data_IF_028959412220
#
_entry.id   IF_028959412220
#
_cell.length_a   1.000
_cell.length_b   1.000
_cell.length_c   1.000
_cell.angle_alpha   90.00
_cell.angle_beta   90.00
_cell.angle_gamma   90.00
#
_symmetry.space_group_name_H-M   'P 1'
#
loop_
_entity.id
_entity.type
_entity.pdbx_description
1 polymer ?
#
# COMPACT_ATOMS: atom_id res chain seq x y z
N UNK A 1 -37.00 15.01 -12.94
CA UNK A 1 -35.83 14.03 -13.08
C UNK A 1 -36.81 12.48 -12.21
N UNK A 2 -36.87 11.46 -13.58
CA UNK A 2 -37.64 10.39 -14.04
C UNK A 2 -36.35 9.18 -13.74
N UNK A 3 -36.79 8.21 -12.90
CA UNK A 3 -35.85 7.41 -12.47
C UNK A 3 -35.72 6.52 -13.72
N UNK A 4 -35.04 5.89 -13.97
CA UNK A 4 -34.54 4.69 -15.38
C UNK A 4 -35.62 3.41 -15.06
N UNK A 5 -35.91 2.88 -15.99
CA UNK A 5 -36.59 1.74 -15.92
C UNK A 5 -36.01 0.40 -15.17
N UNK A 6 -34.07 0.55 -15.73
CA UNK A 6 -32.85 -0.54 -14.74
C UNK A 6 -32.18 0.40 -15.07
N UNK A 7 -31.50 0.67 -13.37
CA UNK A 7 -30.74 1.49 -13.02
C UNK A 7 -29.14 1.41 -13.26
N UNK A 8 -28.75 2.09 -14.20
CA UNK A 8 -27.43 1.40 -15.20
C UNK A 8 -26.23 2.38 -14.94
N UNK A 9 -25.25 2.12 -14.88
CA UNK A 9 -23.90 3.17 -15.07
C UNK A 9 -23.37 2.96 -16.65
N UNK A 10 -23.53 3.95 -17.22
CA UNK A 10 -23.01 4.26 -18.69
C UNK A 10 -21.59 4.65 -18.80
N UNK A 11 -21.29 5.66 -18.30
CA UNK A 11 -19.98 6.08 -18.20
C UNK A 11 -19.41 6.92 -17.12
N UNK A 12 -18.43 6.26 -16.97
CA UNK A 12 -17.67 6.63 -16.18
C UNK A 12 -16.27 7.34 -16.29
N UNK A 13 -15.55 8.26 -15.06
CA UNK A 13 -14.57 9.19 -14.87
C UNK A 13 -14.32 8.92 -13.99
N UNK A 14 -12.70 9.07 -14.21
CA UNK A 14 -11.67 9.37 -12.47
C UNK A 14 -12.12 10.42 -11.53
N UNK A 15 -12.14 9.79 -10.58
CA UNK A 15 -12.41 11.48 -9.27
C UNK A 15 -11.30 11.94 -9.69
N UNK A 16 -9.89 11.38 -9.65
CA UNK A 16 -8.67 11.91 -9.45
C UNK A 16 -8.36 13.07 -10.78
N UNK A 17 -9.11 12.47 -12.07
CA UNK A 17 -9.07 13.34 -13.07
C UNK A 17 -9.58 14.56 -13.40
N UNK A 18 -11.02 14.10 -12.98
CA UNK A 18 -11.88 15.45 -12.78
C UNK A 18 -11.11 16.34 -11.60
N UNK A 19 -10.95 16.28 -10.68
CA UNK A 19 -10.44 16.59 -9.78
C UNK A 19 -8.70 17.65 -10.11
N UNK A 20 -8.03 16.86 -10.84
CA UNK A 20 -6.82 17.81 -11.41
C UNK A 20 -7.39 18.72 -11.93
N UNK A 21 -8.29 18.40 -13.27
CA UNK A 21 -9.07 19.77 -13.90
C UNK A 21 -9.32 20.79 -13.55
N UNK A 22 -10.37 20.57 -12.43
CA UNK A 22 -11.01 21.31 -11.63
C UNK A 22 -10.14 22.23 -10.57
N UNK A 23 -9.16 21.33 -10.28
CA UNK A 23 -8.01 22.11 -9.37
C UNK A 23 -6.65 23.02 -9.79
N UNK A 24 -6.85 23.06 -11.28
CA UNK A 24 -5.65 23.61 -12.65
C UNK A 24 -4.96 22.60 -12.48
N UNK A 25 -4.64 21.41 -12.08
CA UNK A 25 -3.12 20.74 -12.12
C UNK A 25 -2.60 19.80 -12.83
N UNK A 26 -1.66 19.46 -13.63
CA UNK A 26 -1.24 18.53 -14.54
C UNK A 26 -1.18 17.00 -14.01
N UNK A 27 -1.45 16.95 -12.85
CA UNK A 27 -0.92 15.39 -12.54
C UNK A 27 -2.39 15.43 -11.47
N UNK A 28 -2.49 13.92 -11.41
CA UNK A 28 -3.53 13.23 -10.04
C UNK A 28 -3.23 13.28 -8.62
N UNK A 29 -1.83 13.25 -8.81
CA UNK A 29 -1.47 13.36 -7.00
C UNK A 29 -1.08 14.74 -6.41
N UNK A 30 -0.79 15.89 -7.76
CA UNK A 30 -1.27 17.17 -7.45
C UNK A 30 -2.65 17.85 -6.76
N UNK A 31 -3.76 16.69 -6.51
CA UNK A 31 -4.83 17.34 -5.69
C UNK A 31 -4.71 17.52 -4.92
N UNK A 32 -5.45 18.21 -3.82
CA UNK A 32 -5.42 17.98 -2.28
C UNK A 32 -5.54 17.19 -1.73
N UNK A 33 -6.20 16.02 -1.69
CA UNK A 33 -6.39 14.82 -1.12
C UNK A 33 -5.20 14.01 -0.94
N UNK A 34 -4.43 13.70 -2.39
CA UNK A 34 -3.21 13.14 -2.10
C UNK A 34 -2.14 14.04 -1.69
N UNK A 35 -1.99 15.55 -2.10
CA UNK A 35 -0.78 16.38 -1.23
C UNK A 35 -0.45 16.47 -0.14
N UNK A 36 -1.82 16.13 0.79
CA UNK A 36 -1.89 15.83 2.33
C UNK A 36 -1.47 14.04 2.48
N UNK A 37 -1.91 13.45 1.65
CA UNK A 37 -1.02 12.12 2.23
C UNK A 37 0.40 11.75 1.75
N UNK A 38 0.57 12.81 0.45
CA UNK A 38 1.90 12.49 0.45
C UNK A 38 3.09 13.24 1.19
N UNK A 39 2.45 14.55 1.91
CA UNK A 39 3.12 15.55 2.79
C UNK A 39 3.40 14.35 3.81
N UNK A 40 2.36 13.62 4.57
CA UNK A 40 2.41 13.07 5.50
C UNK A 40 3.54 11.79 5.81
N UNK A 41 3.63 10.90 4.19
CA UNK A 41 4.23 10.10 3.48
C UNK A 41 5.62 11.11 3.97
N UNK A 42 5.87 11.84 3.23
CA UNK A 42 7.32 13.05 3.35
C UNK A 42 8.06 12.74 4.73
N UNK A 43 6.65 13.46 5.20
CA UNK A 43 7.19 13.85 7.26
C UNK A 43 8.10 13.05 8.09
N UNK A 44 7.55 11.62 7.58
CA UNK A 44 8.11 10.20 7.82
C UNK A 44 9.62 9.74 7.49
N UNK A 45 9.77 10.32 6.37
CA UNK A 45 10.95 9.63 5.53
C UNK A 45 12.12 10.27 5.00
N UNK A 46 13.49 9.72 5.07
CA UNK A 46 14.17 10.53 4.57
C UNK A 46 13.82 11.00 3.20
N UNK A 47 14.78 11.48 2.40
CA UNK A 47 14.72 12.13 0.35
C UNK A 47 14.65 10.91 -0.05
N UNK A 48 13.55 10.87 -0.81
CA UNK A 48 13.56 9.42 -1.83
C UNK A 48 13.00 9.98 -2.75
N UNK A 49 12.94 9.21 -3.85
CA UNK A 49 11.97 9.82 -5.28
C UNK A 49 10.48 9.71 -4.71
N UNK A 50 9.61 10.21 -6.11
CA UNK A 50 8.60 10.86 -5.59
C UNK A 50 7.10 9.26 -6.39
N UNK A 51 7.91 8.52 -6.91
CA UNK A 51 7.09 7.17 -7.45
C UNK A 51 6.78 6.87 -5.76
N UNK A 52 7.79 6.79 -5.10
CA UNK A 52 7.87 5.66 -3.59
C UNK A 52 6.56 6.75 -3.14
N UNK A 53 6.21 7.94 -3.02
CA UNK A 53 5.49 8.50 -2.12
C UNK A 53 3.78 8.21 -2.67
N UNK A 54 4.15 8.41 -4.03
CA UNK A 54 2.81 8.33 -4.78
C UNK A 54 2.18 6.73 -4.63
N UNK A 55 3.04 5.88 -4.99
CA UNK A 55 2.54 4.21 -4.70
C UNK A 55 2.02 4.59 -2.95
N UNK A 56 2.25 4.80 -2.20
CA UNK A 56 2.34 4.87 -0.77
C UNK A 56 1.20 5.08 -1.00
N UNK A 57 0.39 6.40 -1.10
CA UNK A 57 -0.63 7.10 -0.90
C UNK A 57 -1.70 6.73 -1.63
N UNK A 58 -1.51 6.04 -3.07
CA UNK A 58 -2.64 5.47 -3.80
C UNK A 58 -2.97 3.92 -2.62
N UNK A 59 -2.49 3.59 -2.53
CA UNK A 59 -2.42 2.13 -2.04
C UNK A 59 -3.05 2.19 -0.50
N UNK A 60 -2.43 3.34 0.36
CA UNK A 60 -2.94 3.26 1.52
C UNK A 60 -4.58 3.84 1.49
N UNK A 61 -5.32 4.50 0.67
CA UNK A 61 -6.30 4.68 0.41
C UNK A 61 -7.44 3.61 -0.15
N UNK A 62 -6.91 3.03 -1.73
CA UNK A 62 -7.60 1.53 -1.79
C UNK A 62 -7.20 0.37 -0.72
N UNK A 63 -6.41 0.30 0.09
CA UNK A 63 -6.32 -0.27 1.09
C UNK A 63 -7.44 -0.18 1.84
N UNK A 64 -7.73 1.08 2.87
CA UNK A 64 -8.81 1.55 3.62
C UNK A 64 -10.15 0.91 3.18
N UNK A 65 -10.32 1.40 1.84
CA UNK A 65 -12.27 1.14 1.42
C UNK A 65 -12.33 0.11 1.45
N UNK A 66 -11.17 -0.77 0.45
CA UNK A 66 -11.46 -2.26 0.46
C UNK A 66 -11.80 -3.22 1.95
N UNK A 67 -11.17 -2.59 2.70
CA UNK A 67 -10.98 -2.96 4.37
C UNK A 67 -12.49 -2.44 5.12
N UNK A 68 -12.68 -1.43 4.31
CA UNK A 68 -14.47 -0.64 4.98
C UNK A 68 -15.17 -1.52 4.50
N UNK A 69 -14.69 -1.86 3.35
CA UNK A 69 -16.07 -2.89 2.42
C UNK A 69 -16.15 -4.24 2.52
N UNK A 70 -15.12 -5.08 3.68
CA UNK A 70 -15.12 -5.80 4.53
C UNK A 70 -13.99 -6.80 4.12
N UNK A 71 -13.30 -6.76 2.96
CA UNK A 71 -11.95 -7.03 2.08
C UNK A 71 -10.76 -7.29 3.61
N UNK A 72 -10.61 -8.60 3.72
CA UNK A 72 -9.20 -8.94 5.23
C UNK A 72 -7.96 -9.32 4.11
N UNK A 73 -7.12 -8.98 4.68
CA UNK A 73 -5.89 -9.47 3.75
C UNK A 73 -5.90 -11.24 4.22
N UNK A 74 -5.80 -12.24 2.87
CA UNK A 74 -5.25 -13.40 2.97
C UNK A 74 -5.04 -13.67 1.99
N UNK A 75 -4.73 -15.22 1.86
CA UNK A 75 -4.23 -16.30 1.22
C UNK A 75 -4.77 -16.15 -0.38
N UNK A 76 -6.05 -16.20 -0.85
CA UNK A 76 -6.42 -16.13 -1.79
C UNK A 76 -8.01 -15.09 -1.92
N UNK A 77 -7.92 -15.32 -3.50
CA UNK A 77 -9.27 -14.32 -3.57
C UNK A 77 -8.53 -12.99 -3.48
N UNK A 78 -10.18 -11.85 -3.29
CA UNK A 78 -9.78 -10.60 -2.83
C UNK A 78 -8.94 -10.48 -2.09
N UNK A 79 -8.34 -11.25 -0.69
CA UNK A 79 -7.95 -10.65 0.45
C UNK A 79 -6.45 -10.67 -0.16
N UNK A 80 -5.73 -11.23 -1.15
CA UNK A 80 -4.88 -11.86 -1.30
C UNK A 80 -4.49 -10.61 -2.57
N UNK A 81 -5.54 -10.14 -2.81
CA UNK A 81 -4.84 -8.65 -3.64
C UNK A 81 -4.64 -7.57 -2.83
N UNK A 82 -5.98 -7.16 -1.82
CA UNK A 82 -5.35 -6.34 -0.34
C UNK A 82 -4.22 -6.56 0.04
N UNK A 83 -3.91 -8.20 0.07
CA UNK A 83 -2.49 -8.34 1.04
C UNK A 83 -1.22 -7.88 -0.25
N UNK A 84 -1.30 -8.16 -0.77
CA UNK A 84 -0.25 -7.51 -1.80
C UNK A 84 0.31 -5.63 -2.03
N UNK A 85 -1.39 -5.47 -2.20
CA UNK A 85 -1.63 -3.82 -2.44
C UNK A 85 -0.53 -3.25 -1.07
N UNK A 86 -1.29 -4.00 0.18
CA UNK A 86 -0.37 -3.42 1.71
C UNK A 86 1.07 -3.99 1.36
N UNK A 87 1.40 -4.96 0.76
CA UNK A 87 3.03 -5.26 1.04
C UNK A 87 3.43 -4.27 0.23
N UNK A 88 3.11 -4.27 -1.22
CA UNK A 88 3.90 -3.23 -1.90
C UNK A 88 4.31 -1.47 -1.49
N UNK A 89 3.16 -1.14 -1.04
CA UNK A 89 3.30 0.14 -0.11
C UNK A 89 4.46 0.10 0.60
N UNK A 90 4.50 -1.11 1.75
CA UNK A 90 4.97 -0.99 3.05
C UNK A 90 6.90 -1.68 2.23
N UNK A 91 7.19 -1.68 1.25
CA UNK A 91 8.45 -2.47 0.67
C UNK A 91 8.56 -0.97 0.08
N UNK A 92 8.01 0.39 -0.69
CA UNK A 92 7.98 1.43 -1.01
C UNK A 92 8.91 2.76 0.60
N UNK A 93 7.77 1.78 1.37
CA UNK A 93 8.26 2.57 2.86
C UNK A 93 9.59 2.35 3.56
N UNK A 94 9.95 0.91 3.24
CA UNK A 94 11.21 0.22 3.74
C UNK A 94 12.44 1.11 2.51
N UNK A 95 12.27 1.18 0.94
CA UNK A 95 13.02 2.01 0.09
C UNK A 95 13.09 3.52 0.43
N UNK A 96 12.17 4.19 1.14
CA UNK A 96 12.20 5.49 1.59
C UNK A 96 12.90 5.89 3.10
N UNK A 97 13.65 4.18 3.97
CA UNK A 97 13.93 4.62 4.99
C UNK A 97 13.28 4.83 6.06
N UNK A 98 11.51 4.82 5.84
CA UNK A 98 10.37 5.24 6.88
C UNK A 98 10.60 4.04 7.83
N UNK A 99 10.85 4.33 9.56
CA UNK A 99 10.54 3.25 10.10
C UNK A 99 9.24 2.57 10.56
N UNK A 100 9.23 1.24 10.68
CA UNK A 100 7.94 0.27 10.66
C UNK A 100 7.71 0.35 12.06
N UNK A 101 6.38 0.34 12.45
CA UNK A 101 5.44 0.52 11.63
C UNK A 101 4.92 2.45 11.53
N UNK A 102 4.07 2.13 10.05
CA UNK A 102 4.13 3.73 10.08
C UNK A 102 2.38 3.77 8.69
N UNK A 103 2.59 2.90 7.87
CA UNK A 103 1.40 2.68 6.86
C UNK A 103 0.05 2.69 7.44
N UNK A 104 -0.26 2.12 8.66
CA UNK A 104 -1.46 1.97 9.52
C UNK A 104 -1.89 3.37 10.03
N UNK A 105 -0.57 4.68 10.25
CA UNK A 105 -1.21 5.79 10.77
C UNK A 105 -1.57 6.91 9.56
N UNK A 106 -1.81 6.22 8.26
CA UNK A 106 -2.10 7.18 7.41
C UNK A 106 -3.44 6.89 6.90
N UNK A 107 -3.94 5.70 8.16
CA UNK A 107 -5.73 5.83 7.93
C UNK A 107 -6.58 7.28 8.85
N UNK A 108 -5.31 7.89 9.85
CA UNK A 108 -5.50 9.12 10.35
C UNK A 108 -5.97 10.17 9.22
N UNK A 109 -5.04 10.61 8.43
CA UNK A 109 -5.11 11.74 7.14
C UNK A 109 -5.80 11.68 6.39
N UNK A 110 -6.40 10.19 6.17
CA UNK A 110 -7.28 9.69 5.08
C UNK A 110 -8.52 10.03 5.23
N UNK A 111 -8.97 9.73 6.88
CA UNK A 111 -9.85 9.89 7.62
C UNK A 111 -10.28 11.16 7.76
N UNK A 112 -9.14 11.75 8.03
CA UNK A 112 -9.83 13.61 8.14
C UNK A 112 -9.83 14.10 6.66
N UNK A 113 -9.26 13.71 5.93
CA UNK A 113 -9.71 13.75 4.36
C UNK A 113 -11.00 13.59 3.70
N UNK A 114 -11.14 11.92 3.55
CA UNK A 114 -12.27 11.64 3.41
C UNK A 114 -13.70 11.42 4.40
N UNK A 115 -13.65 11.55 5.61
CA UNK A 115 -14.47 10.63 6.14
C UNK A 115 -15.43 11.68 6.40
N UNK A 116 -15.74 12.38 6.30
CA UNK A 116 -16.95 14.33 5.92
C UNK A 116 -17.77 13.40 4.79
N UNK A 117 -17.33 13.39 3.58
CA UNK A 117 -18.02 12.32 2.43
C UNK A 117 -18.27 10.99 2.73
N UNK A 118 -17.47 9.75 3.38
CA UNK A 118 -17.42 8.53 3.97
C UNK A 118 -17.39 8.52 5.25
N UNK A 119 -18.60 8.40 5.47
CA UNK A 119 -18.84 8.62 7.19
C UNK A 119 -18.68 7.14 7.23
N UNK A 120 -19.00 6.19 7.07
CA UNK A 120 -18.36 4.83 7.44
C UNK A 120 -16.83 4.84 7.42
N UNK A 121 -15.98 5.32 6.81
CA UNK A 121 -14.70 5.20 6.90
C UNK A 121 -13.86 6.01 8.51
N UNK A 122 -14.81 6.72 8.94
CA UNK A 122 -14.41 6.95 9.92
C UNK A 122 -15.09 6.22 11.14
N UNK A 123 -16.06 5.85 11.23
CA UNK A 123 -16.73 4.74 12.30
C UNK A 123 -16.22 3.35 12.31
N UNK A 124 -15.13 3.24 11.02
CA UNK A 124 -14.45 2.02 10.99
C UNK A 124 -12.93 2.21 10.96
N UNK A 125 -12.39 3.30 11.35
CA UNK A 125 -11.22 3.65 11.49
C UNK A 125 -10.39 2.80 12.57
N UNK A 126 -10.30 2.94 13.27
CA UNK A 126 -9.97 1.67 14.37
C UNK A 126 -9.57 0.05 13.90
N UNK A 127 -10.54 -0.37 13.55
CA UNK A 127 -10.94 -1.60 12.51
C UNK A 127 -9.79 -1.37 11.99
N UNK A 128 -10.04 -0.73 10.51
CA UNK A 128 -9.22 -0.64 9.57
C UNK A 128 -7.43 -0.48 9.79
N UNK A 129 -7.07 0.33 10.81
CA UNK A 129 -5.69 0.72 11.27
C UNK A 129 -5.23 -0.49 11.70
N UNK A 130 -5.95 -1.42 12.70
CA UNK A 130 -6.17 -2.43 13.38
C UNK A 130 -5.37 -3.53 12.44
N UNK A 131 -6.11 -3.51 11.28
CA UNK A 131 -6.27 -4.82 10.05
C UNK A 131 -4.64 -4.34 9.69
N UNK A 132 -4.34 -3.39 8.92
CA UNK A 132 -3.30 -2.63 8.28
C UNK A 132 -2.21 -3.14 8.85
N UNK A 133 -2.49 -2.70 10.71
CA UNK A 133 -1.40 -3.06 11.36
C UNK A 133 -0.79 -4.29 11.60
N UNK A 134 -1.69 -5.28 11.50
CA UNK A 134 -1.58 -6.67 11.90
C UNK A 134 -0.48 -7.28 10.73
N UNK A 135 -1.18 -6.71 9.70
CA UNK A 135 -0.31 -7.09 8.22
C UNK A 135 1.12 -6.29 7.64
N UNK A 136 1.39 -5.21 8.35
CA UNK A 136 2.50 -4.34 8.83
C UNK A 136 3.74 -5.62 9.61
N UNK A 137 3.05 -5.60 10.83
CA UNK A 137 3.71 -6.57 11.83
C UNK A 137 4.28 -7.82 11.03
N UNK A 138 3.03 -8.44 10.44
CA UNK A 138 3.58 -9.48 9.27
C UNK A 138 4.63 -9.77 8.89
N UNK A 139 4.19 -8.96 8.10
CA UNK A 139 5.07 -8.83 6.45
C UNK A 139 6.73 -7.92 7.06
N UNK A 140 6.62 -7.43 8.04
CA UNK A 140 8.24 -6.37 9.01
C UNK A 140 8.88 -8.03 9.38
N UNK A 141 8.35 -9.16 9.90
CA UNK A 141 8.82 -10.61 10.08
C UNK A 141 9.18 -11.01 9.38
N UNK A 142 8.50 -10.97 7.82
CA UNK A 142 8.61 -11.99 7.10
C UNK A 142 10.07 -11.29 6.11
N UNK A 143 9.84 -10.13 6.03
CA UNK A 143 11.35 -9.20 5.96
C UNK A 143 12.20 -9.51 6.08
N UNK A 144 12.69 -9.69 7.50
CA UNK A 144 13.64 -9.98 8.78
C UNK A 144 14.38 -11.19 8.41
N UNK A 145 13.34 -12.44 8.57
CA UNK A 145 13.93 -13.86 8.32
C UNK A 145 14.20 -14.34 6.85
N UNK A 146 13.62 -13.46 5.97
CA UNK A 146 14.02 -13.29 4.14
C UNK A 146 15.65 -13.22 4.56
N UNK A 147 15.78 -11.97 4.85
CA UNK A 147 16.82 -11.05 4.75
C UNK A 147 17.96 -12.35 5.64
N UNK A 148 17.61 -13.07 6.60
CA UNK A 148 18.80 -13.52 7.85
C UNK A 148 18.84 -14.83 6.65
N UNK A 149 17.68 -14.83 5.80
CA UNK A 149 18.37 -16.52 5.08
C UNK A 149 18.65 -16.22 3.85
N UNK A 150 19.05 -15.06 3.50
CA UNK A 150 19.41 -14.00 2.59
C UNK A 150 21.07 -14.12 2.35
N UNK A 151 20.94 -13.59 3.89
CA UNK A 151 22.97 -13.46 3.85
C UNK A 151 23.26 -15.01 4.24
N UNK A 152 22.90 -15.57 5.58
CA UNK A 152 22.97 -17.21 5.38
C UNK A 152 23.60 -17.77 4.23
N UNK A 153 22.59 -17.61 2.91
CA UNK A 153 23.41 -18.19 1.52
C UNK A 153 24.39 -17.49 0.92
N UNK A 154 24.56 -15.99 1.03
CA UNK A 154 25.89 -15.49 0.68
C UNK A 154 27.16 -16.30 1.76
N UNK A 155 27.07 -16.03 2.61
CA UNK A 155 27.66 -16.92 3.36
C UNK A 155 28.67 -18.30 2.96
N UNK A 156 27.31 -18.43 2.85
CA UNK A 156 27.52 -20.45 2.80
C UNK A 156 28.14 -20.58 1.18
N UNK A 157 27.78 -19.63 -0.02
CA UNK A 157 28.19 -20.26 -1.35
C UNK A 157 29.70 -19.13 -1.62
N UNK A 158 29.60 -18.07 -0.65
CA UNK A 158 30.71 -16.82 -1.21
C UNK A 158 30.64 -16.49 -2.31
N UNK A 159 29.57 -16.31 -2.91
CA UNK A 159 29.14 -16.22 -4.55
C UNK A 159 28.45 -15.28 -4.70
N UNK A 160 28.15 -14.29 -5.23
CA UNK A 160 27.65 -12.96 -6.32
C UNK A 160 26.12 -13.41 -6.24
N UNK A 161 26.38 -14.05 -6.70
CA UNK A 161 24.80 -14.38 -7.49
C UNK A 161 23.97 -15.81 -6.71
N UNK A 162 22.61 -15.61 -6.13
CA UNK A 162 21.51 -16.38 -5.97
C UNK A 162 21.41 -17.08 -6.73
N UNK A 163 21.01 -18.62 -6.53
CA UNK A 163 20.39 -19.83 -7.36
C UNK A 163 18.91 -19.43 -7.46
N UNK A 164 18.00 -19.64 -9.20
CA UNK A 164 16.87 -19.49 -8.55
C UNK A 164 16.08 -20.36 -8.20
N UNK A 165 16.68 -21.47 -7.53
CA UNK A 165 15.70 -22.49 -6.91
C UNK A 165 15.87 -21.98 -4.99
N UNK A 166 16.95 -20.98 -4.82
CA UNK A 166 17.37 -20.19 -3.51
C UNK A 166 15.94 -19.01 -4.08
N UNK A 167 15.91 -17.98 -4.87
CA UNK A 167 15.15 -16.99 -5.15
C UNK A 167 13.78 -17.57 -4.84
N UNK A 168 13.33 -18.67 -5.68
CA UNK A 168 11.94 -19.30 -5.77
C UNK A 168 11.44 -19.74 -4.39
N UNK A 169 12.25 -20.60 -3.68
CA UNK A 169 12.05 -21.19 -2.25
C UNK A 169 11.56 -19.41 -1.14
N UNK A 170 12.29 -18.35 -1.45
CA UNK A 170 12.39 -17.47 -0.61
C UNK A 170 11.00 -16.78 -0.68
N UNK A 171 10.57 -16.68 -2.23
CA UNK A 171 9.51 -16.16 -2.49
C UNK A 171 8.06 -17.25 -2.09
N UNK A 172 8.05 -18.39 -2.61
CA UNK A 172 7.14 -19.34 -2.16
C UNK A 172 7.17 -19.67 -0.84
N UNK A 173 7.82 -20.38 0.09
CA UNK A 173 8.01 -20.79 1.18
C UNK A 173 7.84 -19.46 2.15
N UNK A 174 8.67 -18.65 1.90
CA UNK A 174 9.05 -17.65 3.28
C UNK A 174 8.13 -16.39 2.55
N UNK A 175 7.21 -16.38 1.23
CA UNK A 175 6.79 -14.88 1.05
C UNK A 175 7.70 -13.91 1.20
N UNK A 176 9.13 -14.12 1.20
CA UNK A 176 9.74 -12.56 0.81
C UNK A 176 9.73 -12.37 -0.79
N UNK A 177 9.63 -10.97 -0.98
CA UNK A 177 9.40 -10.31 -2.39
C UNK A 177 10.37 -10.55 -3.00
N UNK A 178 10.57 -10.80 -4.60
CA UNK A 178 10.92 -11.28 -5.60
C UNK A 178 12.17 -10.32 -5.74
N UNK A 179 11.16 -8.92 -6.11
CA UNK A 179 12.20 -8.02 -6.14
C UNK A 179 12.81 -7.07 -5.30
N UNK A 180 12.90 -7.78 -3.80
CA UNK A 180 13.68 -7.73 -3.24
C UNK A 180 14.85 -8.82 -3.29
N UNK A 181 14.83 -9.32 -3.77
CA UNK A 181 16.41 -10.82 -3.94
C UNK A 181 17.03 -10.35 -4.85
N UNK A 182 16.55 -9.65 -6.07
CA UNK A 182 17.21 -9.09 -7.15
C UNK A 182 18.14 -7.82 -6.93
N UNK A 183 17.09 -6.97 -6.28
CA UNK A 183 17.84 -5.77 -5.53
C UNK A 183 19.28 -6.22 -4.64
#
# INVERSE_FOLDING_TARGET
LVDLPKPSVDTGMGLERIAAVMQGVSSNYDIDLFKKLINAIKSQSRKGEESHYRVIADHIRSSAFLIMDGVTPDNEGRGYVLRRIIRRALRHGYDLKIESPFFYKLVDVLTEEMGQTYPELLNKKDYIERIILMEEERFAATLAQGMTLLQKEFDRTNAELISGEFAFKLYDTYGFPLDMTID
#
